data_IF_664968367006
#
_entry.id   IF_664968367006
#
_cell.length_a   1.000
_cell.length_b   1.000
_cell.length_c   1.000
_cell.angle_alpha   90.00
_cell.angle_beta   90.00
_cell.angle_gamma   90.00
#
_symmetry.space_group_name_H-M   'P 1'
#
loop_
_entity.id
_entity.type
_entity.pdbx_description
1 polymer ?
#
# COMPACT_ATOMS: atom_id res chain seq x y z
N UNK A 1 19.07 -17.27 11.24
CA UNK A 1 18.08 -18.05 10.90
C UNK A 1 17.03 -16.79 11.13
N UNK A 2 16.63 -16.15 12.45
CA UNK A 2 15.96 -15.43 12.07
C UNK A 2 16.05 -14.19 11.19
N UNK A 3 17.13 -13.67 11.06
CA UNK A 3 17.16 -12.45 9.51
C UNK A 3 16.16 -13.71 7.97
N UNK A 4 16.94 -14.75 7.88
CA UNK A 4 16.57 -15.74 6.41
C UNK A 4 15.24 -15.33 7.05
N UNK A 5 14.29 -15.84 7.44
CA UNK A 5 13.19 -15.78 8.04
C UNK A 5 11.95 -14.96 7.67
N UNK A 6 12.85 -13.60 8.36
CA UNK A 6 12.44 -11.88 8.01
C UNK A 6 12.63 -11.44 6.47
N UNK A 7 13.53 -11.82 5.90
CA UNK A 7 13.94 -11.81 4.35
C UNK A 7 13.21 -12.22 3.77
N UNK A 8 12.28 -13.45 3.57
CA UNK A 8 11.61 -14.74 3.45
C UNK A 8 10.19 -13.68 3.27
N UNK A 9 9.61 -13.40 4.37
CA UNK A 9 8.15 -13.13 4.73
C UNK A 9 8.33 -11.65 4.42
N UNK A 10 9.30 -10.84 4.99
CA UNK A 10 9.28 -9.40 3.44
C UNK A 10 9.45 -9.69 1.82
N UNK A 11 9.56 -10.95 1.66
CA UNK A 11 10.28 -10.59 0.13
C UNK A 11 8.27 -11.41 -0.56
N UNK A 12 7.90 -11.72 0.66
CA UNK A 12 6.60 -12.48 0.71
C UNK A 12 5.63 -11.11 0.51
N UNK A 13 5.55 -10.71 1.18
CA UNK A 13 4.89 -9.29 1.52
C UNK A 13 5.22 -8.23 0.00
N UNK A 14 5.92 -8.32 -0.21
CA UNK A 14 6.52 -7.68 -1.43
C UNK A 14 6.01 -8.09 -2.70
N UNK A 15 5.84 -9.12 -2.86
CA UNK A 15 4.92 -9.88 -4.12
C UNK A 15 3.37 -9.62 -4.06
N UNK A 16 3.25 -9.93 -2.57
CA UNK A 16 1.82 -9.57 -2.44
C UNK A 16 1.39 -8.23 -3.10
N UNK A 17 2.21 -6.94 -2.77
CA UNK A 17 2.14 -5.92 -2.82
C UNK A 17 2.01 -5.56 -4.69
N UNK A 18 3.31 -6.08 -5.21
CA UNK A 18 3.50 -6.29 -6.66
C UNK A 18 2.09 -6.83 -7.34
N UNK A 19 1.99 -7.92 -6.71
CA UNK A 19 0.06 -8.61 -7.18
C UNK A 19 -0.76 -7.61 -6.99
N UNK A 20 -1.09 -6.81 -6.34
CA UNK A 20 -1.88 -5.96 -6.20
C UNK A 20 -2.13 -4.73 -6.51
N UNK A 21 -0.86 -4.10 -7.12
CA UNK A 21 -0.87 -3.49 -7.97
C UNK A 21 -0.63 -3.59 -9.64
N UNK A 22 -0.76 -4.90 -9.75
CA UNK A 22 -0.91 -5.85 -11.09
C UNK A 22 -2.88 -5.55 -11.22
N UNK A 23 -3.39 -5.89 -10.62
CA UNK A 23 -4.44 -6.13 -10.41
C UNK A 23 -5.15 -4.48 -10.31
N UNK A 24 -4.81 -3.63 -9.23
CA UNK A 24 -5.58 -2.54 -9.41
C UNK A 24 -5.19 -1.62 -11.20
N UNK A 25 -4.16 -2.09 -11.84
CA UNK A 25 -3.79 -1.74 -13.02
C UNK A 25 -4.28 -2.06 -14.22
N UNK A 26 -4.99 -3.67 -13.88
CA UNK A 26 -5.65 -4.21 -14.73
C UNK A 26 -6.99 -3.44 -14.88
N UNK A 27 -7.73 -3.28 -13.77
CA UNK A 27 -8.69 -2.71 -13.48
C UNK A 27 -8.95 -1.51 -13.89
N UNK A 28 -8.09 -0.54 -14.04
CA UNK A 28 -7.87 0.92 -14.79
C UNK A 28 -7.78 0.58 -15.48
N UNK A 29 -7.20 -0.27 -16.67
CA UNK A 29 -7.61 -0.52 -18.05
C UNK A 29 -9.34 -0.97 -18.35
N UNK A 30 -9.75 -1.90 -17.50
CA UNK A 30 -10.99 -1.90 -17.51
C UNK A 30 -12.01 -0.93 -17.57
N UNK A 31 -11.62 0.22 -16.70
CA UNK A 31 -12.52 1.38 -16.72
C UNK A 31 -12.20 2.19 -18.00
N UNK A 32 -11.00 2.12 -18.57
CA UNK A 32 -10.97 2.77 -19.90
C UNK A 32 -11.66 1.98 -20.77
N UNK A 33 -12.07 0.89 -20.76
CA UNK A 33 -12.33 -0.10 -22.10
C UNK A 33 -14.02 0.23 -21.68
N UNK A 34 -14.84 -0.07 -20.76
CA UNK A 34 -16.17 -0.27 -20.34
C UNK A 34 -16.73 1.49 -19.84
N UNK A 35 -16.12 2.22 -19.46
CA UNK A 35 -16.75 3.67 -19.04
C UNK A 35 -16.64 4.58 -19.68
N UNK A 36 -14.86 4.72 -19.88
CA UNK A 36 -14.08 5.96 -20.67
C UNK A 36 -13.05 6.20 -20.00
N UNK A 37 -12.89 7.78 -20.14
CA UNK A 37 -11.31 8.47 -20.49
C UNK A 37 -11.29 8.46 -19.09
N UNK A 38 -12.68 9.37 -18.36
CA UNK A 38 -12.42 10.37 -17.04
C UNK A 38 -12.35 9.49 -15.62
N UNK A 39 -13.21 8.32 -16.32
CA UNK A 39 -13.15 7.16 -15.40
C UNK A 39 -11.88 6.70 -15.19
N UNK A 40 -11.11 6.23 -16.08
CA UNK A 40 -9.91 6.09 -16.59
C UNK A 40 -8.63 6.33 -15.35
N UNK A 41 -8.37 7.91 -15.93
CA UNK A 41 -7.61 8.63 -15.16
C UNK A 41 -8.21 9.14 -13.90
N UNK A 42 -9.31 9.18 -13.15
CA UNK A 42 -9.23 8.76 -11.94
C UNK A 42 -9.03 7.42 -11.31
N UNK A 43 -9.03 6.23 -12.05
CA UNK A 43 -8.68 5.10 -11.45
C UNK A 43 -7.33 4.98 -11.28
N UNK A 44 -6.78 5.19 -12.59
CA UNK A 44 -5.04 5.33 -13.01
C UNK A 44 -4.45 6.12 -11.36
N UNK A 45 -4.87 7.05 -11.38
CA UNK A 45 -4.35 8.07 -10.54
C UNK A 45 -4.32 7.68 -9.15
N UNK A 46 -5.39 7.09 -8.72
CA UNK A 46 -5.87 6.12 -7.62
C UNK A 46 -4.87 5.35 -7.51
N UNK A 47 -4.84 4.53 -8.16
CA UNK A 47 -3.63 3.47 -8.16
C UNK A 47 -2.08 3.69 -7.99
N UNK A 48 -1.75 4.90 -8.80
CA UNK A 48 -0.48 5.42 -8.69
C UNK A 48 -0.06 5.43 -7.40
N UNK A 49 -1.19 6.79 -7.15
CA UNK A 49 -0.92 7.48 -5.64
C UNK A 49 -0.84 5.95 -4.29
N UNK A 50 -1.61 5.41 -4.66
CA UNK A 50 -1.51 3.55 -3.55
C UNK A 50 -0.26 2.78 -4.08
N UNK A 51 0.39 2.91 -4.97
CA UNK A 51 1.81 2.50 -5.39
C UNK A 51 2.98 3.20 -4.81
N UNK A 52 2.89 4.27 -4.40
CA UNK A 52 3.63 5.17 -4.19
C UNK A 52 3.51 5.28 -2.55
N UNK A 53 2.94 4.88 -2.00
CA UNK A 53 2.89 4.98 -0.46
C UNK A 53 3.35 2.91 -0.07
N UNK A 54 2.97 2.02 -1.13
CA UNK A 54 3.33 1.35 -0.93
C UNK A 54 5.02 0.60 -1.05
N UNK A 55 5.65 1.53 -2.22
CA UNK A 55 6.98 1.63 -2.40
C UNK A 55 7.70 2.32 -1.11
N UNK A 56 6.81 3.44 -0.66
CA UNK A 56 7.57 4.42 0.25
C UNK A 56 7.51 3.32 1.73
N UNK A 57 6.78 2.62 2.12
CA UNK A 57 6.45 1.25 3.08
C UNK A 57 7.55 0.83 3.23
N UNK A 58 7.83 0.00 1.94
CA UNK A 58 8.97 -0.61 1.24
C UNK A 58 10.27 -0.67 2.22
N UNK A 59 10.79 0.90 1.49
CA UNK A 59 11.35 1.74 2.32
C UNK A 59 12.01 1.71 3.51
N UNK A 60 10.90 2.01 4.07
CA UNK A 60 10.75 2.30 5.40
C UNK A 60 11.18 0.95 6.41
N UNK A 61 10.50 0.19 6.19
CA UNK A 61 10.52 -1.19 6.50
C UNK A 61 12.06 -1.61 6.52
N UNK A 62 12.78 -1.25 5.50
CA UNK A 62 14.26 -1.66 4.94
C UNK A 62 14.98 -1.52 5.51
N UNK A 63 14.98 0.47 5.76
CA UNK A 63 15.85 1.48 7.11
C UNK A 63 15.52 0.89 8.55
N UNK A 64 14.42 0.52 8.87
CA UNK A 64 13.89 0.36 10.43
C UNK A 64 14.78 -1.61 10.77
N UNK A 65 15.35 -1.60 11.97
CA UNK A 65 15.27 -3.13 12.13
C UNK A 65 14.58 -4.02 12.55
N UNK A 66 14.47 -5.37 11.58
CA UNK A 66 13.22 -6.04 12.54
C UNK A 66 13.06 -6.58 13.64
N UNK A 67 14.41 -6.27 14.56
CA UNK A 67 14.47 -6.90 16.11
C UNK A 67 12.86 -5.65 16.92
N UNK A 68 12.50 -5.00 15.98
CA UNK A 68 11.83 -4.12 17.40
C UNK A 68 10.29 -3.96 16.71
N UNK A 69 9.37 -5.11 16.38
CA UNK A 69 7.82 -4.82 15.64
C UNK A 69 7.39 -3.28 16.02
N UNK A 70 7.53 -3.06 17.14
CA UNK A 70 6.56 -2.03 17.53
C UNK A 70 7.10 -0.70 16.71
N UNK A 71 7.65 -0.87 16.55
CA UNK A 71 8.35 0.26 15.40
C UNK A 71 7.66 0.14 14.11
N UNK A 72 7.95 -0.97 13.79
CA UNK A 72 7.10 -0.95 12.32
C UNK A 72 5.70 -1.26 12.31
N UNK A 73 5.17 -1.32 13.59
CA UNK A 73 3.45 -0.82 13.51
C UNK A 73 3.67 0.67 13.69
N UNK A 74 4.24 1.27 14.63
CA UNK A 74 4.14 2.76 14.75
C UNK A 74 4.10 3.31 13.51
N UNK A 75 5.00 2.90 12.51
CA UNK A 75 5.63 3.50 11.36
C UNK A 75 4.21 3.37 10.29
N UNK A 76 3.39 2.02 10.31
CA UNK A 76 2.25 1.85 9.72
C UNK A 76 1.20 2.48 10.02
N UNK A 77 0.74 2.24 11.28
CA UNK A 77 -0.31 3.15 11.94
C UNK A 77 0.15 4.59 11.98
N UNK A 78 1.17 5.17 12.01
CA UNK A 78 1.10 6.84 12.19
C UNK A 78 1.62 7.57 10.48
N UNK A 79 1.89 6.46 9.49
CA UNK A 79 1.62 7.21 8.27
C UNK A 79 0.07 7.06 7.70
N UNK A 80 -0.95 6.37 8.68
CA UNK A 80 -2.28 6.53 7.78
C UNK A 80 -2.81 7.97 7.93
N UNK A 81 -3.00 8.94 8.76
CA UNK A 81 -3.27 9.87 8.47
C UNK A 81 -2.48 10.86 7.25
N UNK A 82 -1.21 10.53 7.28
CA UNK A 82 -0.76 11.61 5.72
C UNK A 82 -0.98 11.04 4.58
N UNK A 83 -1.42 9.34 4.97
CA UNK A 83 -1.86 8.91 3.20
C UNK A 83 -3.30 9.93 3.32
N UNK A 84 -4.17 9.92 4.16
CA UNK A 84 -5.56 10.75 4.10
C UNK A 84 -5.71 11.85 3.43
N UNK A 85 -4.16 12.90 4.21
CA UNK A 85 -4.13 14.30 3.49
C UNK A 85 -3.54 14.18 2.54
N UNK A 86 -2.74 13.43 2.04
CA UNK A 86 -1.93 13.25 0.16
C UNK A 86 -3.67 12.99 -0.49
N UNK A 87 -4.20 12.03 -0.19
CA UNK A 87 -5.32 11.77 -0.95
C UNK A 87 -6.57 13.31 -1.05
N UNK A 88 -6.60 13.22 0.29
CA UNK A 88 -7.54 15.02 0.26
C UNK A 88 -6.73 15.93 -0.77
N UNK A 89 -5.71 16.26 -0.96
CA UNK A 89 -4.94 16.68 -1.95
C UNK A 89 -4.94 16.93 -3.28
N UNK A 90 -4.55 15.35 -3.67
CA UNK A 90 -4.80 14.83 -4.80
C UNK A 90 -6.28 14.56 -5.26
N UNK A 91 -7.45 14.74 -4.39
CA UNK A 91 -8.27 14.46 -4.94
C UNK A 91 -9.13 16.04 -5.22
N UNK A 92 -9.01 16.55 -4.74
CA UNK A 92 -9.18 18.29 -5.12
C UNK A 92 -8.17 18.74 -6.05
N UNK A 93 -7.21 18.20 -6.13
CA UNK A 93 -6.49 18.99 -7.20
C UNK A 93 -6.24 18.29 -8.62
N UNK A 94 -6.62 16.83 -8.76
CA UNK A 94 -7.36 15.97 -9.82
C UNK A 94 -8.15 16.60 -10.56
N UNK A 95 -9.70 17.17 -9.94
CA UNK A 95 -10.67 17.85 -9.79
C UNK A 95 -10.59 18.73 -11.27
N UNK A 96 -9.55 19.55 -10.22
CA UNK A 96 -9.63 20.57 -10.52
C UNK A 96 -8.63 20.62 -11.89
N UNK A 97 -7.53 20.12 -11.75
CA UNK A 97 -6.50 20.12 -12.91
C UNK A 97 -6.78 19.29 -14.11
N UNK A 98 -7.10 18.03 -13.55
CA UNK A 98 -7.15 16.80 -14.78
C UNK A 98 -8.61 16.80 -15.12
N UNK A 99 -9.62 16.84 -14.51
CA UNK A 99 -11.51 16.53 -14.51
C UNK A 99 -11.16 15.46 -14.66
N UNK A 100 -10.39 14.30 -13.67
CA UNK A 100 -10.71 12.94 -13.56
C UNK A 100 -12.25 13.13 -12.61
N UNK A 101 -12.52 11.81 -12.28
CA UNK A 101 -13.90 11.17 -11.80
C UNK A 101 -13.49 10.70 -10.30
N UNK A 102 -13.80 11.81 -9.31
CA UNK A 102 -13.12 11.46 -8.23
C UNK A 102 -13.74 10.32 -7.41
N UNK A 103 -14.81 9.70 -7.72
CA UNK A 103 -15.47 7.93 -7.13
C UNK A 103 -14.37 7.37 -7.30
N UNK A 104 -13.76 7.48 -9.13
CA UNK A 104 -13.05 6.12 -9.27
C UNK A 104 -11.87 6.25 -8.48
N UNK A 105 -11.19 7.41 -8.48
CA UNK A 105 -9.89 8.19 -7.84
C UNK A 105 -10.10 6.73 -6.28
N UNK A 106 -11.47 7.37 -5.75
CA UNK A 106 -11.07 7.42 -4.39
C UNK A 106 -11.27 5.60 -4.08
N UNK A 107 -12.14 5.26 -5.05
CA UNK A 107 -11.99 3.62 -5.23
C UNK A 107 -11.11 2.87 -5.57
N UNK A 108 -10.27 3.19 -6.26
CA UNK A 108 -9.10 2.66 -6.92
C UNK A 108 -8.21 2.67 -5.39
N UNK A 109 -8.15 4.09 -4.56
CA UNK A 109 -7.09 4.50 -3.50
C UNK A 109 -7.19 3.48 -2.77
N UNK A 110 -8.61 3.98 -2.46
CA UNK A 110 -8.98 2.73 -0.88
C UNK A 110 -8.57 1.47 -1.33
N UNK A 111 -9.24 0.76 -2.21
CA UNK A 111 -8.81 -0.82 -2.52
C UNK A 111 -7.63 -0.95 -2.41
N UNK A 112 -6.77 -0.01 -2.85
CA UNK A 112 -5.21 -0.09 -2.89
C UNK A 112 -4.57 -0.15 -1.21
N UNK A 113 -5.00 0.67 -0.63
CA UNK A 113 -4.67 1.23 0.27
C UNK A 113 -5.12 -0.15 1.63
N UNK A 114 -6.26 -0.26 1.92
CA UNK A 114 -7.06 -1.11 2.50
C UNK A 114 -6.16 -2.54 2.59
N UNK A 115 -5.87 -3.24 0.95
CA UNK A 115 -5.27 -4.29 0.90
C UNK A 115 -3.63 -4.10 1.52
N UNK A 116 -2.89 -2.99 0.74
CA UNK A 116 -1.55 -2.76 1.60
C UNK A 116 -1.64 -2.90 3.10
N UNK A 117 -2.40 -2.30 3.56
CA UNK A 117 -2.84 -1.96 5.35
C UNK A 117 -2.80 -3.62 5.74
N UNK A 118 -4.01 -4.73 4.93
CA UNK A 118 -3.89 -5.84 5.28
C UNK A 118 -2.33 -6.39 4.96
N UNK A 119 -2.08 -6.60 3.81
CA UNK A 119 -0.38 -6.96 4.38
C UNK A 119 0.52 -6.07 4.97
N UNK A 120 0.51 -4.85 5.37
CA UNK A 120 1.39 -4.39 5.99
C UNK A 120 1.25 -5.07 7.74
N UNK A 121 0.19 -5.20 7.78
CA UNK A 121 -0.54 -5.67 9.16
C UNK A 121 0.22 -7.23 9.20
N UNK A 122 -0.72 -8.33 8.38
CA UNK A 122 -0.31 -9.38 8.23
C UNK A 122 1.71 -9.51 8.39
N UNK A 123 2.22 -8.80 7.52
CA UNK A 123 3.61 -8.91 7.93
C UNK A 123 4.07 -8.27 9.23
N UNK A 124 3.92 -7.64 9.75
CA UNK A 124 4.01 -7.16 11.31
C UNK A 124 4.02 -8.20 12.35
N UNK A 125 2.44 -8.70 12.27
CA UNK A 125 2.05 -10.29 13.01
C UNK A 125 3.15 -11.17 12.64
N UNK A 126 3.98 -11.43 11.89
CA UNK A 126 4.61 -12.21 11.31
C UNK A 126 5.77 -12.15 11.97
N UNK A 127 6.70 -11.15 11.62
CA UNK A 127 7.69 -10.70 12.11
C UNK A 127 7.75 -10.75 13.89
N UNK A 128 6.61 -10.49 14.17
CA UNK A 128 6.56 -10.59 15.51
C UNK A 128 6.47 -11.65 16.72
N UNK A 129 5.81 -12.47 15.58
CA UNK A 129 5.67 -13.96 16.10
C UNK A 129 7.49 -15.20 15.94
N UNK A 130 8.06 -14.48 14.98
CA UNK A 130 9.51 -15.24 14.61
C UNK A 130 10.35 -14.70 15.76
N UNK A 131 9.94 -13.32 16.01
CA UNK A 131 10.76 -12.98 17.29
C UNK A 131 10.65 -13.29 18.28
N UNK A 132 9.36 -13.52 18.67
CA UNK A 132 9.16 -14.50 20.20
C UNK A 132 9.21 -15.95 20.04
N UNK A 133 9.02 -16.61 18.64
CA UNK A 133 9.67 -17.93 18.65
C UNK A 133 11.27 -17.97 18.82
N UNK A 134 12.18 -17.13 18.63
CA UNK A 134 13.66 -16.53 18.51
C UNK A 134 14.41 -16.74 19.90
N UNK A 135 12.94 -16.05 20.30
CA UNK A 135 13.45 -15.97 22.31
C UNK A 135 13.00 -17.41 23.14
N UNK A 136 12.69 -18.66 22.57
CA UNK A 136 11.56 -19.47 23.32
C UNK A 136 10.38 -18.85 24.21
N UNK A 137 9.54 -17.98 23.60
CA UNK A 137 8.45 -17.14 24.41
C UNK A 137 7.36 -17.97 24.28
#
# INVERSE_FOLDING_TARGET
MVEELFQKKFKKAIILMITTVGLNLGLSVCSLVFKGSTEFKGYLSGTLLSMVFSILWVFMVRKVSFSNPMVLFSLSLGSFPIKILVFAIFAFGGLLLFQMNQMYFGMAFLLGTVISLIIEVWFIITVNRIIRESKGE
#
